data_IF_380006727390
#
_entry.id   IF_380006727390
#
_cell.length_a   1.000
_cell.length_b   1.000
_cell.length_c   1.000
_cell.angle_alpha   90.00
_cell.angle_beta   90.00
_cell.angle_gamma   90.00
#
_symmetry.space_group_name_H-M   'P 1'
#
loop_
_entity.id
_entity.type
_entity.pdbx_description
1 polymer ?
#
# COMPACT_ATOMS: atom_id res chain seq x y z
N UNK A 1 -9.76 -9.75 -11.99
CA UNK A 1 -9.87 -8.06 -12.47
C UNK A 1 -8.82 -8.10 -13.08
N UNK A 2 -7.70 -7.35 -13.70
CA UNK A 2 -6.59 -7.03 -14.34
C UNK A 2 -6.36 -5.75 -13.45
N UNK A 3 -4.86 -5.42 -13.16
CA UNK A 3 -4.07 -4.28 -12.21
C UNK A 3 -2.88 -4.34 -12.46
N UNK A 4 -2.61 -2.83 -12.85
CA UNK A 4 -0.82 -2.82 -13.20
C UNK A 4 0.21 -2.21 -12.81
N UNK A 5 1.24 -2.95 -12.95
CA UNK A 5 2.33 -1.77 -12.31
C UNK A 5 3.59 -1.60 -12.90
N UNK A 6 3.49 -0.32 -12.95
CA UNK A 6 4.78 0.42 -13.87
C UNK A 6 6.40 0.55 -13.36
N UNK A 7 7.23 0.63 -14.46
CA UNK A 7 8.66 -0.13 -13.39
C UNK A 7 9.26 0.42 -14.69
N UNK A 8 10.34 0.93 -14.06
CA UNK A 8 11.47 1.42 -14.82
C UNK A 8 12.36 0.12 -15.11
N UNK A 9 12.69 0.24 -16.24
CA UNK A 9 13.69 -0.91 -16.78
C UNK A 9 15.18 -0.88 -16.02
N UNK A 10 15.15 -2.15 -15.04
CA UNK A 10 16.77 -2.14 -14.39
C UNK A 10 17.03 -3.92 -14.03
N UNK A 11 18.01 -3.74 -13.87
CA UNK A 11 18.77 -5.09 -13.15
C UNK A 11 17.49 -5.91 -12.42
N UNK A 12 16.99 -5.02 -11.18
CA UNK A 12 16.42 -5.61 -9.64
C UNK A 12 15.12 -6.06 -10.81
N UNK A 13 14.26 -5.26 -11.87
CA UNK A 13 13.14 -5.91 -12.31
C UNK A 13 13.37 -7.07 -12.94
N UNK A 14 14.53 -7.19 -13.94
CA UNK A 14 14.75 -8.39 -14.65
C UNK A 14 14.84 -9.10 -13.47
N UNK A 15 15.84 -9.12 -12.28
CA UNK A 15 15.30 -10.19 -11.42
C UNK A 15 14.29 -10.97 -11.09
N UNK A 16 13.57 -10.00 -10.60
CA UNK A 16 12.53 -10.15 -10.12
C UNK A 16 11.09 -10.98 -11.24
N UNK A 17 11.48 -10.74 -12.56
CA UNK A 17 10.65 -11.56 -13.28
C UNK A 17 11.12 -12.73 -13.78
N UNK A 18 12.39 -13.01 -13.64
CA UNK A 18 13.20 -14.34 -13.62
C UNK A 18 12.92 -15.25 -12.24
N UNK A 19 12.72 -14.34 -11.24
CA UNK A 19 12.12 -15.48 -10.10
C UNK A 19 10.85 -15.41 -9.88
N UNK A 20 10.11 -14.92 -10.44
CA UNK A 20 8.71 -14.95 -10.00
C UNK A 20 8.17 -13.85 -8.75
N UNK A 21 9.09 -12.86 -8.41
CA UNK A 21 9.00 -12.67 -6.76
C UNK A 21 8.64 -11.37 -7.42
N UNK A 22 8.40 -10.36 -6.61
CA UNK A 22 7.64 -8.80 -6.01
C UNK A 22 8.48 -8.08 -5.21
N UNK A 23 9.08 -6.78 -5.19
CA UNK A 23 9.14 -5.87 -4.27
C UNK A 23 8.23 -5.56 -3.15
N UNK A 24 7.95 -5.80 -1.89
CA UNK A 24 7.19 -4.83 -1.24
C UNK A 24 7.96 -3.64 -0.37
N UNK A 25 7.75 -2.15 -0.51
CA UNK A 25 8.34 -1.41 0.03
C UNK A 25 7.49 -0.78 0.92
N UNK A 26 8.45 -0.23 2.07
CA UNK A 26 8.21 0.33 3.13
C UNK A 26 7.13 1.75 2.73
N UNK A 27 6.11 1.98 4.04
CA UNK A 27 5.87 3.60 3.41
C UNK A 27 6.99 4.66 3.53
N UNK A 28 7.88 4.26 3.77
CA UNK A 28 9.04 5.60 4.12
C UNK A 28 10.02 5.77 2.90
N UNK A 29 9.43 5.20 2.32
CA UNK A 29 9.84 4.92 0.20
C UNK A 29 9.11 5.51 -1.08
N UNK A 30 7.84 5.79 -0.01
CA UNK A 30 6.88 6.67 -0.91
C UNK A 30 7.40 8.09 -1.15
N UNK A 31 7.41 8.43 -2.55
CA UNK A 31 7.41 9.91 -3.36
C UNK A 31 6.42 10.77 -2.90
N UNK A 32 5.37 10.68 -2.62
CA UNK A 32 4.38 11.25 -1.58
C UNK A 32 4.46 11.53 -0.17
N UNK A 33 5.45 12.78 0.38
CA UNK A 33 5.61 12.84 2.20
C UNK A 33 4.22 13.02 2.17
N UNK A 34 3.06 13.33 1.91
CA UNK A 34 1.63 12.98 2.64
C UNK A 34 1.13 12.06 2.72
N UNK A 35 2.00 10.64 2.79
CA UNK A 35 0.94 9.37 2.05
C UNK A 35 1.29 8.65 3.53
N UNK A 36 0.63 7.68 3.72
CA UNK A 36 0.42 7.08 4.94
C UNK A 36 0.58 7.99 6.16
N UNK A 37 0.12 8.90 5.95
CA UNK A 37 -0.03 10.01 7.42
C UNK A 37 -1.98 10.16 8.41
N UNK A 38 -1.58 10.37 9.18
CA UNK A 38 -3.48 10.80 9.64
C UNK A 38 -2.87 11.72 10.63
N UNK A 39 -4.55 12.60 10.99
CA UNK A 39 -4.79 13.15 12.05
C UNK A 39 -5.06 12.94 13.28
N UNK A 40 -3.77 13.50 13.96
CA UNK A 40 -4.09 13.52 15.24
C UNK A 40 -5.69 14.31 16.08
N UNK A 41 -6.19 13.53 16.60
CA UNK A 41 -7.41 14.77 17.60
C UNK A 41 -7.20 15.27 18.78
N UNK A 42 -7.41 15.83 19.36
CA UNK A 42 -8.01 16.55 20.90
C UNK A 42 -8.97 15.73 21.53
N UNK A 43 -8.42 14.70 22.04
CA UNK A 43 -9.89 14.14 22.86
C UNK A 43 -10.54 14.84 23.76
N UNK A 44 -11.94 14.54 23.77
CA UNK A 44 -12.77 15.47 25.11
C UNK A 44 -12.32 15.05 26.29
N UNK A 45 -12.49 15.17 27.64
CA UNK A 45 -12.53 14.61 28.39
C UNK A 45 -13.18 13.28 28.73
N UNK A 46 -14.23 13.21 28.41
CA UNK A 46 -14.56 11.98 28.39
C UNK A 46 -14.47 10.83 27.88
N UNK A 47 -13.99 11.15 26.26
CA UNK A 47 -13.28 10.36 25.13
C UNK A 47 -11.78 9.62 25.84
N UNK A 48 -11.21 10.82 26.76
CA UNK A 48 -10.21 10.50 27.70
C UNK A 48 -10.43 9.49 29.01
N UNK A 49 -11.61 9.57 29.69
CA UNK A 49 -11.61 8.98 30.81
C UNK A 49 -11.99 7.12 30.04
N UNK A 50 -12.82 7.21 29.12
CA UNK A 50 -13.34 6.20 28.08
C UNK A 50 -11.70 5.23 27.34
N UNK A 51 -11.09 5.99 27.31
CA UNK A 51 -9.66 5.18 26.70
C UNK A 51 -8.56 4.99 27.92
N UNK A 52 -8.52 5.16 29.31
CA UNK A 52 -8.19 4.85 30.31
C UNK A 52 -9.08 3.09 30.64
N UNK A 53 -10.21 3.64 30.81
CA UNK A 53 -10.82 2.34 30.82
C UNK A 53 -10.41 1.15 29.85
N UNK A 54 -10.27 1.17 28.81
CA UNK A 54 -9.47 0.64 27.72
C UNK A 54 -8.46 -0.04 27.99
N UNK A 55 -7.82 0.99 28.16
CA UNK A 55 -6.12 0.61 28.52
C UNK A 55 -6.19 -0.57 29.57
N UNK A 56 -7.24 0.03 30.82
CA UNK A 56 -7.14 -0.73 32.44
C UNK A 56 -7.35 -2.19 31.83
N UNK A 57 -8.74 -2.25 30.94
CA UNK A 57 -8.91 -3.50 30.92
C UNK A 57 -8.20 -4.27 29.73
N UNK A 58 -7.54 -4.19 28.34
CA UNK A 58 -6.20 -4.50 27.80
C UNK A 58 -5.07 -5.04 28.98
N UNK A 59 -4.42 -4.15 29.96
CA UNK A 59 -4.17 -4.28 30.63
C UNK A 59 -4.50 -5.35 32.12
N UNK A 60 -5.54 -5.37 32.59
CA UNK A 60 -6.34 -5.96 33.32
C UNK A 60 -6.02 -7.60 33.00
N UNK A 61 -6.06 -8.20 31.60
CA UNK A 61 -6.66 -9.45 30.68
C UNK A 61 -4.76 -9.75 30.91
N UNK A 62 -3.90 -8.90 31.32
CA UNK A 62 -2.43 -9.21 31.42
C UNK A 62 -2.09 -9.16 33.02
N UNK A 63 -2.82 -8.28 33.61
CA UNK A 63 -2.98 -8.16 35.14
C UNK A 63 -3.51 -9.04 36.00
N UNK A 64 -3.95 -10.45 35.47
CA UNK A 64 -4.56 -11.52 36.30
C UNK A 64 -3.18 -12.18 37.06
N UNK A 65 -2.19 -11.65 37.34
CA UNK A 65 -1.00 -12.18 38.28
C UNK A 65 -0.72 -11.23 39.40
N UNK A 66 -1.46 -10.17 39.58
CA UNK A 66 -1.35 -8.67 40.56
C UNK A 66 -2.46 -8.62 41.47
N UNK A 67 -2.07 -8.47 42.75
CA UNK A 67 -2.76 -8.02 43.96
C UNK A 67 -3.73 -6.93 43.90
N UNK A 68 -5.10 -6.46 44.09
CA UNK A 68 -6.89 -6.38 44.40
C UNK A 68 -6.29 -4.63 44.77
N UNK A 69 -4.89 -4.73 45.36
CA UNK A 69 -4.86 -3.91 46.77
C UNK A 69 -4.46 -2.14 45.85
N UNK A 70 -3.85 -2.61 44.91
CA UNK A 70 -3.47 -1.53 43.90
C UNK A 70 -4.43 -0.41 43.03
N UNK A 71 -5.82 -0.69 42.95
CA UNK A 71 -7.09 0.00 42.97
C UNK A 71 -7.43 0.76 44.06
N UNK A 72 -6.67 2.36 43.99
CA UNK A 72 -7.27 3.52 44.36
C UNK A 72 -6.44 4.25 43.82
N UNK A 73 -7.47 5.02 43.44
CA UNK A 73 -7.92 6.38 43.05
C UNK A 73 -9.03 6.69 42.26
N UNK A 74 -10.33 7.28 42.76
CA UNK A 74 -11.12 7.59 41.94
C UNK A 74 -11.52 9.42 41.78
N UNK A 75 -10.23 9.94 40.74
CA UNK A 75 -10.11 11.27 40.54
C UNK A 75 -9.79 11.07 38.75
N UNK A 76 -10.89 12.21 38.12
CA UNK A 76 -11.20 12.07 37.13
C UNK A 76 -10.07 13.30 36.67
N UNK A 77 -8.95 12.74 36.83
CA UNK A 77 -7.70 13.60 35.81
C UNK A 77 -7.65 13.38 34.42
N UNK A 78 -7.32 13.99 33.72
CA UNK A 78 -6.64 13.99 31.67
C UNK A 78 -6.05 12.33 32.07
N UNK A 79 -5.84 11.59 30.75
CA UNK A 79 -4.89 10.76 30.88
C UNK A 79 -2.68 11.52 30.47
N UNK A 80 -2.24 10.83 31.63
CA UNK A 80 -0.90 11.66 30.99
C UNK A 80 -0.99 11.57 29.48
N UNK A 81 -0.29 12.91 29.29
CA UNK A 81 0.20 13.05 27.67
C UNK A 81 1.06 11.64 26.59
N UNK A 82 1.63 11.10 28.01
CA UNK A 82 2.12 10.37 27.20
C UNK A 82 1.69 9.06 26.97
N UNK A 83 0.22 8.21 27.58
CA UNK A 83 -0.68 7.49 27.07
C UNK A 83 -1.45 8.14 25.94
N UNK A 84 -1.72 8.92 25.44
CA UNK A 84 -2.04 9.31 23.82
C UNK A 84 -1.20 9.48 23.01
N UNK A 85 0.23 9.63 23.24
CA UNK A 85 1.11 9.71 22.26
C UNK A 85 1.32 8.44 21.97
N UNK A 86 1.16 7.13 23.56
CA UNK A 86 1.92 5.86 23.04
C UNK A 86 0.92 5.12 22.02
N UNK A 87 -0.44 5.80 21.95
CA UNK A 87 -1.31 4.98 21.30
C UNK A 87 -0.81 5.57 19.88
N UNK A 88 -0.68 6.47 19.17
CA UNK A 88 -0.55 6.96 18.07
C UNK A 88 1.16 6.26 17.52
N UNK A 89 1.88 6.29 18.43
CA UNK A 89 3.35 5.37 18.65
C UNK A 89 3.70 4.40 18.03
N UNK A 90 2.08 3.51 18.78
CA UNK A 90 1.90 1.79 18.38
C UNK A 90 1.01 1.90 16.57
N UNK A 91 0.47 2.67 16.83
CA UNK A 91 -0.32 2.59 15.65
C UNK A 91 1.14 3.15 14.16
N UNK A 92 1.79 4.29 14.60
CA UNK A 92 3.15 4.68 13.50
C UNK A 92 4.05 3.60 13.30
N UNK A 93 4.26 2.82 14.58
CA UNK A 93 5.16 1.56 14.73
C UNK A 93 4.57 0.42 13.77
N UNK A 94 2.62 0.07 13.77
CA UNK A 94 2.05 -1.04 13.33
C UNK A 94 2.43 0.14 11.44
N UNK A 95 1.97 0.68 10.99
CA UNK A 95 2.30 0.82 10.04
C UNK A 95 3.40 0.95 9.06
N UNK A 96 4.65 1.46 9.96
CA UNK A 96 6.12 0.98 9.55
C UNK A 96 6.28 0.19 9.14
N UNK A 97 6.04 -1.43 9.66
CA UNK A 97 6.27 -2.72 9.60
C UNK A 97 5.78 -3.43 7.95
N UNK A 98 4.89 -2.63 7.68
CA UNK A 98 4.12 -3.11 6.20
C UNK A 98 4.66 -3.39 5.18
N UNK A 99 4.74 -4.47 4.14
CA UNK A 99 5.63 -4.18 2.90
C UNK A 99 4.35 -4.25 2.14
N UNK A 100 3.97 -3.13 1.35
CA UNK A 100 3.36 -2.45 0.46
C UNK A 100 3.30 -2.76 -1.32
N UNK A 101 2.99 -3.71 -1.95
CA UNK A 101 2.76 -3.94 -3.38
C UNK A 101 1.77 -2.52 -3.90
N UNK A 102 2.23 -1.40 -4.89
CA UNK A 102 1.49 -0.40 -5.07
C UNK A 102 0.94 -1.28 -6.56
N UNK A 103 -0.43 -0.98 -6.97
CA UNK A 103 -1.00 -1.45 -8.00
C UNK A 103 -1.36 -0.36 -8.60
N UNK A 104 -1.97 -0.20 -9.99
CA UNK A 104 -3.04 0.71 -10.74
C UNK A 104 -3.86 -0.26 -11.27
N UNK A 105 -5.44 0.55 -11.56
CA UNK A 105 -6.39 -0.39 -12.63
C UNK A 105 -6.44 0.59 -13.97
N UNK A 106 -5.52 1.14 -13.93
CA UNK A 106 -5.10 1.67 -15.38
C UNK A 106 -3.70 1.73 -15.81
N UNK A 107 -3.38 1.38 -17.22
CA UNK A 107 -2.53 1.20 -17.85
C UNK A 107 -2.10 2.15 -18.91
N UNK A 108 -2.90 3.36 -18.97
CA UNK A 108 -2.76 4.29 -20.46
C UNK A 108 -2.46 5.47 -19.46
N UNK A 109 -2.31 5.77 -18.19
CA UNK A 109 -1.83 7.11 -17.53
C UNK A 109 -0.50 7.65 -17.88
N UNK A 110 -0.73 9.05 -18.89
CA UNK A 110 0.48 9.61 -19.29
C UNK A 110 1.54 10.04 -18.07
N UNK A 111 0.83 10.11 -16.90
CA UNK A 111 1.65 10.90 -15.72
C UNK A 111 2.54 9.28 -14.95
N UNK A 112 1.71 8.93 -14.71
CA UNK A 112 2.32 7.36 -14.53
C UNK A 112 3.48 6.60 -15.71
N UNK A 113 3.57 6.82 -16.52
CA UNK A 113 4.07 6.61 -17.68
C UNK A 113 5.62 7.56 -17.78
N UNK A 114 5.09 8.90 -17.25
CA UNK A 114 6.22 9.71 -17.18
C UNK A 114 7.46 9.35 -15.91
N UNK A 115 6.16 9.63 -14.74
CA UNK A 115 6.90 8.94 -13.55
C UNK A 115 7.54 8.11 -13.17
N UNK A 116 6.61 6.88 -12.91
CA UNK A 116 7.12 5.56 -12.45
C UNK A 116 7.53 4.68 -13.91
N UNK A 117 7.80 4.86 -15.61
CA UNK A 117 7.90 3.68 -16.37
C UNK A 117 9.20 5.09 -16.86
N UNK A 118 10.07 5.56 -15.96
CA UNK A 118 11.29 6.17 -16.88
C UNK A 118 10.87 6.82 -17.91
N UNK A 119 9.72 8.11 -17.98
CA UNK A 119 9.24 8.40 -18.95
C UNK A 119 9.47 7.86 -20.73
N UNK A 120 8.25 6.72 -20.06
CA UNK A 120 8.30 5.71 -21.38
C UNK A 120 9.40 4.57 -21.76
N UNK A 121 10.38 4.83 -21.09
CA UNK A 121 11.43 3.99 -21.19
C UNK A 121 11.40 2.74 -20.44
N UNK A 122 10.54 2.78 -19.79
CA UNK A 122 10.27 1.56 -19.21
C UNK A 122 9.01 0.43 -19.24
N UNK A 123 8.22 -0.56 -18.51
CA UNK A 123 7.09 -1.22 -19.15
C UNK A 123 6.61 -0.84 -18.14
N UNK A 124 5.19 -1.59 -18.50
CA UNK A 124 4.19 -1.92 -17.48
C UNK A 124 3.68 -3.19 -16.90
N UNK A 125 3.91 -3.40 -15.92
CA UNK A 125 3.42 -5.33 -15.92
C UNK A 125 1.88 -5.58 -15.73
N UNK A 126 1.34 -6.27 -16.02
CA UNK A 126 -0.20 -6.34 -16.22
C UNK A 126 -0.45 -7.92 -15.30
N UNK A 127 -0.81 -7.84 -13.85
CA UNK A 127 -1.43 -8.87 -13.15
C UNK A 127 -2.80 -9.26 -13.20
N UNK A 128 -3.20 -10.43 -13.31
CA UNK A 128 -4.56 -11.09 -12.91
C UNK A 128 -4.15 -11.22 -11.38
N UNK A 129 -5.80 -11.04 -11.36
CA UNK A 129 -5.95 -10.74 -9.61
C UNK A 129 -7.25 -11.54 -9.38
N UNK A 130 -7.33 -12.68 -8.87
CA UNK A 130 -9.21 -13.13 -8.29
C UNK A 130 -9.34 -11.92 -7.27
N UNK A 131 -10.72 -11.57 -7.61
CA UNK A 131 -11.06 -10.80 -6.51
C UNK A 131 -11.39 -11.29 -5.31
N UNK A 132 -11.93 -12.90 -5.67
CA UNK A 132 -12.72 -13.73 -4.44
C UNK A 132 -11.98 -14.51 -3.47
N UNK A 133 -10.04 -14.38 -4.30
CA UNK A 133 -9.14 -15.44 -3.64
C UNK A 133 -8.69 -14.52 -2.04
N UNK A 134 -8.84 -13.63 -1.69
CA UNK A 134 -8.78 -12.45 -0.72
C UNK A 134 -9.71 -12.05 -0.12
N UNK A 135 -10.70 -13.10 -0.13
CA UNK A 135 -12.37 -12.80 0.71
C UNK A 135 -12.28 -13.70 1.91
N UNK A 136 -10.70 -13.72 2.60
CA UNK A 136 -10.67 -14.17 3.98
C UNK A 136 -10.34 -13.29 5.53
N UNK A 137 -9.27 -12.30 4.55
CA UNK A 137 -8.43 -11.18 5.55
C UNK A 137 -7.62 -9.97 4.80
N UNK A 138 -8.03 -10.22 3.07
CA UNK A 138 -8.19 -8.80 2.35
C UNK A 138 -6.38 -8.05 2.56
N UNK A 139 -5.72 -8.34 1.97
CA UNK A 139 -4.81 -8.30 1.50
C UNK A 139 -4.36 -7.08 0.53
N UNK A 140 -5.08 -7.20 -0.33
CA UNK A 140 -5.28 -6.48 -1.62
C UNK A 140 -6.64 -5.37 -1.52
N UNK A 141 -6.26 -4.31 -1.20
CA UNK A 141 -7.56 -3.55 -1.53
C UNK A 141 -7.27 -1.75 -2.25
N UNK A 142 -7.99 -1.11 -2.62
CA UNK A 142 -8.14 -0.06 -3.65
C UNK A 142 -7.78 1.22 -2.29
N UNK A 143 -7.06 1.70 -3.01
CA UNK A 143 -7.28 3.15 -2.29
C UNK A 143 -8.32 4.31 -2.40
N UNK A 144 -7.99 5.08 -1.44
CA UNK A 144 -9.75 6.01 -0.87
C UNK A 144 -8.85 7.00 -1.59
N UNK A 145 -9.42 8.06 -2.16
CA UNK A 145 -8.89 9.67 -2.14
C UNK A 145 -9.49 10.61 -1.63
N UNK A 146 -8.95 11.68 -0.59
CA UNK A 146 -9.30 12.50 -0.06
C UNK A 146 -8.15 13.78 -0.04
N UNK A 147 -8.91 14.86 0.27
CA UNK A 147 -8.50 16.20 0.73
C UNK A 147 -7.62 16.36 2.15
N UNK A 148 -8.18 15.42 3.07
CA UNK A 148 -7.86 15.54 4.46
C UNK A 148 -7.16 13.87 4.97
N UNK A 149 -6.45 14.43 6.15
CA UNK A 149 -6.16 12.89 6.36
C UNK A 149 -6.99 11.42 7.38
N UNK A 150 -6.71 10.53 7.12
CA UNK A 150 -7.86 9.94 8.01
C UNK A 150 -8.00 10.47 9.41
N UNK A 151 -8.62 10.84 10.15
CA UNK A 151 -9.02 11.49 11.41
C UNK A 151 -8.94 10.21 12.44
N UNK A 152 -7.92 10.15 13.46
CA UNK A 152 -8.23 8.99 14.83
C UNK A 152 -9.22 9.24 15.85
N UNK A 153 -9.94 8.53 15.82
CA UNK A 153 -11.26 8.42 17.19
C UNK A 153 -10.38 7.45 18.46
N UNK A 154 -11.23 7.22 19.14
CA UNK A 154 -10.70 6.55 20.74
C UNK A 154 -11.17 5.31 20.32
N UNK A 155 -12.10 4.78 19.60
CA UNK A 155 -12.22 3.57 18.94
C UNK A 155 -11.28 3.19 17.64
N UNK A 156 -10.50 3.79 17.23
CA UNK A 156 -9.10 3.27 16.28
C UNK A 156 -8.02 3.20 17.61
N UNK A 157 -7.85 3.40 18.77
CA UNK A 157 -7.24 2.99 19.68
C UNK A 157 -7.67 1.50 20.34
N UNK A 158 -6.46 0.59 20.53
CA UNK A 158 -6.81 -0.52 21.52
C UNK A 158 -7.49 -1.79 20.72
N UNK A 159 -8.72 -1.60 19.90
CA UNK A 159 -9.72 -2.38 19.34
C UNK A 159 -9.08 -3.29 18.24
N UNK A 160 -8.89 -2.25 16.96
CA UNK A 160 -8.55 -3.33 15.90
C UNK A 160 -7.92 -2.42 14.99
N UNK A 161 -6.45 -2.65 15.92
CA UNK A 161 -5.37 -2.17 14.94
C UNK A 161 -4.93 -1.70 13.64
N UNK A 162 -5.15 -3.31 13.43
CA UNK A 162 -4.95 -4.02 12.35
C UNK A 162 -6.16 -2.92 10.98
N UNK A 163 -7.25 -2.76 11.19
CA UNK A 163 -8.14 -1.78 10.40
C UNK A 163 -7.97 -0.41 10.34
N UNK A 164 -7.59 0.03 11.60
CA UNK A 164 -7.08 1.26 11.93
C UNK A 164 -6.18 1.94 10.91
N UNK A 165 -4.97 0.68 10.83
CA UNK A 165 -3.43 0.88 9.84
C UNK A 165 -3.79 0.70 8.70
N UNK A 166 -4.93 0.01 8.33
CA UNK A 166 -5.46 -0.32 6.84
C UNK A 166 -5.75 0.45 5.94
N UNK A 167 -6.88 1.52 7.02
CA UNK A 167 -7.43 2.68 6.62
C UNK A 167 -6.59 3.42 6.15
N UNK A 168 -5.20 4.26 7.22
CA UNK A 168 -4.87 5.11 7.00
C UNK A 168 -3.77 4.55 5.71
N UNK A 169 -3.20 2.80 5.49
CA UNK A 169 -2.17 2.98 4.36
C UNK A 169 -3.18 2.83 3.24
N UNK A 170 -4.37 2.85 3.37
CA UNK A 170 -5.22 2.73 1.95
C UNK A 170 -6.11 4.61 1.69
N UNK A 171 -5.62 5.45 2.26
CA UNK A 171 -6.22 6.59 2.21
C UNK A 171 -4.87 7.53 1.51
N UNK A 172 -5.22 8.36 0.41
CA UNK A 172 -4.59 8.91 -0.16
C UNK A 172 -4.73 10.66 -0.88
N UNK A 173 -4.04 11.31 -0.99
CA UNK A 173 -4.42 12.44 -1.54
C UNK A 173 -5.13 12.55 -2.98
N UNK A 174 -6.45 13.45 -3.08
CA UNK A 174 -7.21 13.51 -4.20
C UNK A 174 -6.06 14.06 -4.99
N UNK A 175 -4.83 14.75 -4.85
CA UNK A 175 -4.37 14.96 -6.21
C UNK A 175 -3.32 13.61 -6.81
N UNK A 176 -3.63 12.81 -6.14
CA UNK A 176 -2.99 11.19 -6.95
C UNK A 176 -4.13 10.48 -7.34
N UNK A 177 -5.40 10.93 -6.95
CA UNK A 177 -6.56 10.50 -8.05
C UNK A 177 -6.35 9.42 -9.25
N UNK A 178 -5.75 10.19 -10.11
CA UNK A 178 -5.41 9.54 -11.33
C UNK A 178 -4.84 8.37 -11.28
N UNK A 179 -3.68 8.25 -10.48
CA UNK A 179 -3.65 6.47 -10.39
C UNK A 179 -4.28 5.21 -10.00
N UNK A 180 -5.58 5.81 -9.73
CA UNK A 180 -6.57 4.54 -9.26
C UNK A 180 -5.48 3.15 -8.55
N UNK A 181 -5.65 3.44 -7.82
CA UNK A 181 -4.34 2.39 -6.66
C UNK A 181 -4.76 1.80 -5.88
N UNK A 182 -4.30 0.50 -6.32
CA UNK A 182 -4.81 -0.64 -5.11
C UNK A 182 -2.99 -1.27 -4.48
N UNK A 183 -3.32 -1.52 -2.97
CA UNK A 183 -2.11 -1.70 -2.55
C UNK A 183 -2.30 -3.34 -2.44
N UNK A 184 -1.27 -4.02 -2.34
CA UNK A 184 -0.93 -5.22 -1.55
C UNK A 184 -0.22 -5.42 -0.25
N UNK A 185 -0.97 -5.34 0.81
CA UNK A 185 0.04 -5.56 2.10
C UNK A 185 0.28 -6.61 2.80
N UNK A 186 1.52 -7.03 3.35
CA UNK A 186 1.86 -7.80 4.01
C UNK A 186 2.69 -7.52 5.21
N UNK A 187 2.13 -8.07 6.26
CA UNK A 187 2.99 -7.58 7.74
C UNK A 187 4.37 -7.87 8.16
N UNK A 188 5.39 -7.19 8.80
CA UNK A 188 6.25 -7.58 8.98
C UNK A 188 7.48 -7.96 7.53
N UNK A 189 6.65 -7.67 6.63
CA UNK A 189 7.75 -7.44 4.96
C UNK A 189 7.93 -6.17 4.45
N UNK A 190 7.91 -5.52 5.11
CA UNK A 190 8.68 -3.94 4.64
C UNK A 190 10.19 -4.14 3.70
N UNK A 191 9.92 -3.63 2.45
CA UNK A 191 11.42 -3.90 1.90
C UNK A 191 11.83 -5.09 1.93
N UNK A 192 11.21 -5.85 1.42
CA UNK A 192 11.71 -7.33 0.81
C UNK A 192 11.06 -7.42 -0.08
N UNK A 193 11.61 -8.64 -0.90
CA UNK A 193 11.05 -9.35 -2.31
C UNK A 193 10.29 -10.50 -1.77
N UNK A 194 9.35 -10.86 -2.38
CA UNK A 194 8.40 -11.94 -1.74
C UNK A 194 7.89 -12.30 -3.08
N UNK A 195 7.85 -14.01 -3.48
CA UNK A 195 6.99 -14.75 -4.22
C UNK A 195 5.65 -13.73 -4.33
N UNK A 196 5.24 -13.34 -6.02
CA UNK A 196 4.45 -12.70 -6.64
C UNK A 196 3.42 -13.57 -5.95
N UNK A 197 2.15 -12.80 -5.57
CA UNK A 197 0.93 -13.39 -5.11
C UNK A 197 -0.09 -13.00 -6.66
N UNK A 198 0.04 -13.00 -7.88
CA UNK A 198 -0.62 -12.21 -8.68
C UNK A 198 0.26 -13.08 -9.78
N UNK A 199 -0.50 -13.87 -11.14
CA UNK A 199 0.15 -14.05 -12.09
C UNK A 199 0.42 -13.24 -12.97
N UNK A 200 1.30 -13.21 -13.95
CA UNK A 200 1.37 -11.94 -14.65
C UNK A 200 0.89 -12.59 -16.11
N UNK A 201 -0.18 -11.73 -17.08
CA UNK A 201 -0.66 -12.13 -18.04
C UNK A 201 -0.28 -11.04 -19.43
N UNK A 202 0.42 -10.22 -18.83
CA UNK A 202 1.03 -9.21 -20.05
C UNK A 202 1.66 -8.09 -19.18
N UNK A 203 2.33 -8.22 -20.51
CA UNK A 203 3.48 -6.64 -20.25
C UNK A 203 3.15 -5.80 -21.31
N UNK A 204 3.39 -4.75 -20.82
CA UNK A 204 3.27 -3.30 -21.95
C UNK A 204 4.79 -2.52 -22.03
N UNK A 205 5.58 -2.88 -23.10
CA UNK A 205 6.46 -1.71 -23.23
C UNK A 205 6.36 -0.31 -23.81
N UNK A 206 7.02 0.38 -22.78
CA UNK A 206 7.35 2.43 -23.06
C UNK A 206 7.10 2.54 -24.42
N UNK A 207 6.79 3.39 -24.95
CA UNK A 207 6.75 4.30 -26.40
C UNK A 207 7.72 4.47 -26.78
N UNK A 208 9.07 4.55 -25.99
CA UNK A 208 10.28 5.19 -25.61
C UNK A 208 11.09 3.63 -25.48
N UNK A 209 10.72 2.49 -25.14
CA UNK A 209 11.76 1.32 -24.79
C UNK A 209 12.18 0.71 -25.92
N UNK A 210 13.54 0.53 -25.67
CA UNK A 210 14.21 0.37 -26.91
C UNK A 210 14.25 -1.82 -26.93
N UNK A 211 14.27 -1.87 -28.68
CA UNK A 211 13.93 -3.04 -28.88
C UNK A 211 14.90 -4.59 -27.94
N UNK A 212 15.83 -4.32 -28.03
CA UNK A 212 16.49 -4.92 -27.35
C UNK A 212 16.10 -5.08 -25.92
N UNK A 213 16.10 -4.22 -25.24
CA UNK A 213 15.45 -4.29 -23.88
C UNK A 213 14.14 -5.19 -23.74
N UNK A 214 13.26 -4.77 -24.98
CA UNK A 214 11.80 -5.63 -25.13
C UNK A 214 12.43 -6.83 -25.20
N UNK A 215 12.78 -7.28 -25.88
CA UNK A 215 13.13 -8.61 -26.29
C UNK A 215 14.16 -9.46 -24.88
N UNK A 216 14.87 -8.67 -24.50
CA UNK A 216 15.33 -9.11 -22.77
C UNK A 216 14.36 -9.78 -22.47
N UNK A 217 12.99 -8.86 -22.44
CA UNK A 217 11.77 -9.34 -21.32
C UNK A 217 10.75 -10.22 -21.69
N UNK A 218 10.88 -10.31 -22.95
CA UNK A 218 9.80 -11.35 -23.27
C UNK A 218 10.85 -12.38 -23.66
N UNK A 219 12.55 -12.77 -23.76
CA UNK A 219 13.10 -14.21 -23.30
C UNK A 219 12.91 -14.60 -21.97
N UNK A 220 12.88 -13.37 -20.93
CA UNK A 220 13.19 -13.93 -19.83
C UNK A 220 11.39 -14.57 -19.09
N UNK A 221 10.40 -13.97 -19.94
CA UNK A 221 9.04 -14.42 -20.03
C UNK A 221 8.49 -15.32 -20.92
N UNK A 222 9.11 -15.79 -21.57
CA UNK A 222 9.15 -17.10 -22.84
C UNK A 222 8.38 -18.39 -22.17
N UNK A 223 7.68 -18.99 -22.50
CA UNK A 223 6.96 -20.66 -22.21
C UNK A 223 5.96 -19.89 -21.10
N UNK A 224 5.81 -19.06 -20.73
CA UNK A 224 4.61 -18.70 -19.75
C UNK A 224 3.29 -17.83 -20.78
N UNK A 225 2.06 -17.65 -20.31
CA UNK A 225 0.95 -17.25 -20.84
C UNK A 225 1.05 -15.48 -20.82
N UNK A 226 1.70 -14.93 -21.29
CA UNK A 226 2.27 -13.55 -21.38
C UNK A 226 2.02 -12.79 -22.71
N UNK A 227 0.81 -11.41 -22.56
CA UNK A 227 0.90 -11.11 -23.90
C UNK A 227 1.70 -9.81 -24.01
N UNK A 228 2.20 -9.84 -24.70
CA UNK A 228 3.11 -8.54 -25.05
C UNK A 228 2.58 -7.31 -26.18
N UNK A 229 2.62 -6.08 -25.89
CA UNK A 229 2.23 -4.84 -25.90
C UNK A 229 3.06 -3.56 -26.09
N UNK A 230 2.97 -2.73 -27.02
CA UNK A 230 3.52 -1.37 -26.82
C UNK A 230 2.64 -0.63 -27.04
N UNK A 231 3.23 0.71 -25.87
CA UNK A 231 2.91 1.81 -26.11
C UNK A 231 2.76 2.53 -27.13
N UNK A 232 1.87 3.75 -27.75
CA UNK A 232 2.23 4.55 -28.87
C UNK A 232 1.51 5.26 -28.54
N UNK A 233 2.21 6.62 -29.27
CA UNK A 233 1.63 7.86 -28.86
C UNK A 233 0.85 7.95 -29.90
N UNK A 234 -0.48 8.35 -29.13
CA UNK A 234 -1.48 8.74 -30.67
C UNK A 234 -1.05 10.41 -30.95
N UNK A 235 -1.14 10.34 -33.12
CA UNK A 235 -0.70 11.21 -33.48
C UNK A 235 -1.67 12.64 -33.71
N UNK A 236 -3.25 12.13 -32.86
CA UNK A 236 -4.20 12.91 -33.03
C UNK A 236 -4.86 13.53 -31.29
N UNK A 237 -4.28 13.05 -30.18
CA UNK A 237 -4.79 13.29 -29.18
C UNK A 237 -3.64 12.79 -27.62
N UNK A 238 -4.22 13.47 -26.95
CA UNK A 238 -3.24 13.07 -25.65
C UNK A 238 -3.60 11.93 -25.02
N UNK A 239 -3.23 10.50 -25.52
CA UNK A 239 -3.07 9.26 -25.33
C UNK A 239 -2.51 8.25 -25.69
N UNK A 240 -2.30 7.25 -25.03
CA UNK A 240 -1.13 5.92 -25.65
C UNK A 240 -2.35 4.99 -26.20
N UNK A 241 -2.04 4.42 -27.13
CA UNK A 241 -2.42 3.39 -28.10
C UNK A 241 -1.87 2.07 -27.77
N UNK A 242 -2.84 0.92 -27.63
CA UNK A 242 -1.50 -0.53 -26.95
C UNK A 242 -1.61 -1.46 -28.22
N UNK A 243 -0.82 -1.28 -28.81
CA UNK A 243 -0.06 -1.97 -30.11
C UNK A 243 0.04 -3.48 -29.54
N UNK A 244 -0.40 -4.82 -30.27
CA UNK A 244 0.50 -6.00 -30.01
C UNK A 244 1.36 -6.02 -30.80
N UNK A 245 2.51 -6.76 -29.76
CA UNK A 245 3.80 -7.16 -30.43
C UNK A 245 4.27 -8.70 -30.20
N UNK A 246 4.58 -9.17 -31.46
CA UNK A 246 5.16 -10.51 -31.16
C UNK A 246 6.64 -10.99 -30.67
#
# INVERSE_FOLDING_TARGET
>A
MKLYKYSRYSEHLLSTLVKGTVWLSGPQHFNDIFDCQFQRTNLTKQELSELRILHKHRNSEFEDQVPLDCIADKSVETPPANMIDGEYAEISSFIWRFGILTLSEVSDSLLMWAHYAANHTGLCIEYDVEAEADLGNGSLRPVSYSTEYPTLSIYDFGVDILKTTLRILTTKSMEWAYEKEWRYFENNKKNTEIPSPFEITGVIFGARMKTDQMDTVKKILKGKDVKFSQAQQSTTRFSLDRLKVD
#
